data_IF_336434301618
#
_entry.id   IF_336434301618
#
_cell.length_a   1.000
_cell.length_b   1.000
_cell.length_c   1.000
_cell.angle_alpha   90.00
_cell.angle_beta   90.00
_cell.angle_gamma   90.00
#
_symmetry.space_group_name_H-M   'P 1'
#
loop_
_entity.id
_entity.type
_entity.pdbx_description
1 polymer ?
#
# COMPACT_ATOMS: atom_id res chain seq x y z
N UNK A 1 1.87 41.58 -39.82
CA UNK A 1 1.35 40.29 -40.50
C UNK A 1 1.22 39.11 -39.18
N UNK A 2 -0.01 38.62 -38.72
CA UNK A 2 0.24 36.93 -37.85
C UNK A 2 0.11 36.14 -39.08
N UNK A 3 1.19 35.32 -38.52
CA UNK A 3 1.51 34.14 -39.14
C UNK A 3 0.28 33.16 -38.73
N UNK A 4 -0.59 32.67 -39.35
CA UNK A 4 -1.33 31.96 -39.61
C UNK A 4 -0.49 30.25 -39.45
N UNK A 5 -0.29 29.71 -38.28
CA UNK A 5 -0.21 28.10 -38.05
C UNK A 5 -0.60 27.25 -39.46
N UNK A 6 0.15 27.09 -40.01
CA UNK A 6 -0.04 25.66 -41.43
C UNK A 6 -0.75 24.32 -41.12
N UNK A 7 -1.88 24.36 -41.54
CA UNK A 7 -2.25 22.96 -41.37
C UNK A 7 -1.54 21.74 -41.13
N UNK A 8 -0.44 22.06 -42.12
CA UNK A 8 0.68 20.70 -41.81
C UNK A 8 1.25 20.57 -40.64
N UNK A 9 1.66 21.80 -40.36
CA UNK A 9 2.70 21.86 -39.05
C UNK A 9 1.69 21.41 -37.45
N UNK A 10 0.09 21.39 -37.96
CA UNK A 10 -0.98 20.80 -36.72
C UNK A 10 -1.29 19.69 -37.03
N UNK A 11 -0.74 18.72 -38.00
CA UNK A 11 -0.60 17.40 -38.49
C UNK A 11 0.26 16.53 -38.19
N UNK A 12 1.81 17.52 -38.34
CA UNK A 12 2.72 16.90 -38.02
C UNK A 12 2.86 16.83 -36.03
N UNK A 13 2.50 17.77 -35.66
CA UNK A 13 2.57 17.89 -33.92
C UNK A 13 1.24 16.77 -33.33
N UNK A 14 0.06 16.20 -34.02
CA UNK A 14 -0.95 15.75 -33.67
C UNK A 14 0.24 13.98 -33.88
N UNK A 15 0.87 14.26 -34.93
CA UNK A 15 1.18 12.70 -35.29
C UNK A 15 2.39 12.56 -34.37
N UNK A 16 3.76 13.46 -33.82
CA UNK A 16 3.85 12.95 -32.93
C UNK A 16 3.92 12.26 -31.44
N UNK A 17 2.86 13.34 -31.08
CA UNK A 17 2.16 13.16 -29.93
C UNK A 17 1.52 11.95 -29.44
N UNK A 18 1.53 11.24 -30.98
CA UNK A 18 0.67 9.61 -30.96
C UNK A 18 1.95 8.88 -30.66
N UNK A 19 2.62 9.07 -31.38
CA UNK A 19 3.86 7.74 -31.29
C UNK A 19 3.83 8.16 -29.94
N UNK A 20 4.57 9.18 -29.34
CA UNK A 20 5.07 9.33 -27.95
C UNK A 20 3.79 8.75 -26.91
N UNK A 21 3.10 9.24 -26.96
CA UNK A 21 1.74 8.35 -26.36
C UNK A 21 1.87 7.06 -26.39
N UNK A 22 1.88 6.40 -27.50
CA UNK A 22 1.92 5.57 -27.24
C UNK A 22 2.25 4.37 -26.83
N UNK A 23 4.10 5.04 -26.72
CA UNK A 23 5.40 4.19 -26.07
C UNK A 23 5.26 4.22 -24.54
N UNK A 24 4.75 6.10 -24.37
CA UNK A 24 5.22 6.28 -22.73
C UNK A 24 3.82 5.48 -21.87
N UNK A 25 2.48 5.59 -22.70
CA UNK A 25 1.15 5.03 -21.78
C UNK A 25 1.83 3.68 -21.20
N UNK A 26 2.07 3.07 -21.65
CA UNK A 26 2.10 1.24 -21.22
C UNK A 26 3.42 1.21 -20.38
N UNK A 27 4.29 2.02 -20.46
CA UNK A 27 5.86 2.42 -19.54
C UNK A 27 5.15 3.17 -18.46
N UNK A 28 4.54 3.95 -18.39
CA UNK A 28 4.25 4.43 -17.07
C UNK A 28 3.00 3.94 -16.27
N UNK A 29 2.08 3.15 -16.66
CA UNK A 29 1.37 2.27 -16.06
C UNK A 29 2.08 1.31 -14.88
N UNK A 30 3.08 0.26 -15.68
CA UNK A 30 3.89 -0.91 -14.63
C UNK A 30 4.70 -0.28 -14.23
N UNK A 31 5.32 1.01 -14.91
CA UNK A 31 6.35 1.59 -13.48
C UNK A 31 5.88 2.44 -12.34
N UNK A 32 4.45 2.75 -12.27
CA UNK A 32 3.54 3.20 -11.05
C UNK A 32 3.15 1.64 -10.38
N UNK A 33 2.83 0.68 -11.00
CA UNK A 33 2.52 -0.51 -9.98
C UNK A 33 4.02 -0.79 -9.28
N UNK A 34 4.70 -0.99 -9.82
CA UNK A 34 6.18 -1.42 -9.39
C UNK A 34 6.38 -0.36 -8.02
N UNK A 35 6.23 0.82 -8.19
CA UNK A 35 6.55 1.90 -7.39
C UNK A 35 5.48 1.75 -5.97
N UNK A 36 4.26 1.21 -6.15
CA UNK A 36 3.30 1.59 -5.32
C UNK A 36 3.83 0.29 -4.69
N UNK A 37 3.93 -1.10 -5.46
CA UNK A 37 4.58 -2.23 -4.83
C UNK A 37 5.84 -1.88 -3.80
N UNK A 38 6.23 -1.40 -4.33
CA UNK A 38 7.98 -1.02 -3.34
C UNK A 38 7.24 -0.31 -2.06
N UNK A 39 6.49 0.83 -2.34
CA UNK A 39 6.02 1.72 -1.12
C UNK A 39 5.19 0.99 -0.25
N UNK A 40 4.69 0.01 -0.60
CA UNK A 40 3.65 -0.65 0.46
C UNK A 40 4.19 -1.58 0.93
N UNK A 41 5.31 -2.48 0.35
CA UNK A 41 6.26 -3.40 0.97
C UNK A 41 7.37 -3.38 1.78
N UNK A 42 7.62 -2.00 1.43
CA UNK A 42 8.27 -0.88 3.13
C UNK A 42 7.53 -0.41 4.05
N UNK A 43 6.42 -0.46 3.79
CA UNK A 43 5.25 0.26 5.02
C UNK A 43 4.96 -1.05 5.87
N UNK A 44 4.56 -2.07 5.09
CA UNK A 44 4.45 -3.45 5.58
C UNK A 44 5.64 -3.69 6.80
N UNK A 45 6.66 -3.63 6.51
CA UNK A 45 7.99 -3.84 7.02
C UNK A 45 7.97 -2.53 8.33
N UNK A 46 7.81 -1.53 7.98
CA UNK A 46 7.65 -0.20 8.86
C UNK A 46 6.66 -0.34 10.11
N UNK A 47 5.44 -0.94 9.50
CA UNK A 47 4.35 -1.54 10.39
C UNK A 47 4.62 -2.57 11.41
N UNK A 48 5.58 -3.75 10.79
CA UNK A 48 5.94 -4.95 11.77
C UNK A 48 6.73 -4.59 12.94
N UNK A 49 7.86 -4.31 12.25
CA UNK A 49 9.25 -3.40 13.38
C UNK A 49 8.60 -2.77 14.32
N UNK A 50 7.89 -1.26 13.73
CA UNK A 50 7.61 -0.40 15.08
C UNK A 50 6.46 -1.02 15.68
N UNK A 51 5.20 -1.85 15.48
CA UNK A 51 4.66 -2.50 16.12
C UNK A 51 5.19 -3.52 17.15
N UNK A 52 6.22 -4.33 16.81
CA UNK A 52 6.89 -5.02 17.41
C UNK A 52 8.08 -4.17 18.59
N UNK A 53 8.29 -3.19 18.43
CA UNK A 53 9.35 -2.58 18.87
C UNK A 53 8.34 -1.86 20.11
N UNK A 54 7.33 -1.33 19.99
CA UNK A 54 6.31 -0.33 20.78
C UNK A 54 5.95 -1.76 21.86
N UNK A 55 5.45 -2.93 21.39
CA UNK A 55 5.01 -4.40 22.34
C UNK A 55 6.02 -4.53 23.51
N UNK A 56 7.50 -4.11 22.39
CA UNK A 56 8.70 -4.67 23.90
C UNK A 56 8.94 -3.24 25.33
N UNK A 57 8.40 -2.31 24.55
CA UNK A 57 8.72 -1.10 25.54
C UNK A 57 7.35 -1.03 26.47
N UNK A 58 6.22 -1.03 25.91
CA UNK A 58 4.80 -1.01 26.54
C UNK A 58 4.04 -1.88 26.85
N UNK A 59 3.09 -2.05 28.20
CA UNK A 59 2.07 -3.17 27.78
C UNK A 59 1.07 -2.57 27.14
N UNK A 60 0.65 -3.10 25.94
CA UNK A 60 -0.28 -2.67 25.15
C UNK A 60 -1.50 -3.16 26.02
N UNK A 61 -2.67 -2.84 26.04
CA UNK A 61 -3.88 -2.92 26.24
C UNK A 61 -4.50 -3.40 24.98
N UNK A 62 -5.54 -4.75 24.87
CA UNK A 62 -6.44 -5.46 23.73
C UNK A 62 -7.20 -4.02 23.47
N UNK A 63 -7.39 -3.23 23.98
CA UNK A 63 -8.26 -2.03 24.25
C UNK A 63 -8.18 -1.07 22.52
N UNK A 64 -6.60 -0.83 23.01
CA UNK A 64 -5.62 0.59 22.15
C UNK A 64 -5.66 -0.22 20.63
N UNK A 65 -5.71 -1.32 20.64
CA UNK A 65 -5.22 -2.42 19.22
C UNK A 65 -6.06 -2.46 18.27
N UNK A 66 -5.78 -0.91 17.20
CA UNK A 66 -6.48 -0.39 16.51
C UNK A 66 -6.11 -0.57 15.21
N UNK A 67 -6.63 -0.08 14.33
CA UNK A 67 -5.99 0.84 13.24
C UNK A 67 -5.68 1.79 13.18
N UNK A 68 -6.04 2.61 14.05
CA UNK A 68 -5.39 4.34 14.38
C UNK A 68 -4.29 4.21 15.04
N UNK A 69 -4.06 2.92 15.93
CA UNK A 69 -2.70 2.39 16.85
C UNK A 69 -1.38 2.58 15.78
N UNK A 70 -1.88 1.43 14.88
CA UNK A 70 -1.07 0.93 13.60
C UNK A 70 -0.52 2.17 13.23
N UNK A 71 -1.42 2.98 12.26
CA UNK A 71 -1.43 4.37 11.89
C UNK A 71 -0.26 5.37 12.41
N UNK A 72 -0.92 5.49 13.75
CA UNK A 72 0.21 6.83 14.44
C UNK A 72 1.71 6.12 14.48
N UNK A 73 1.79 4.24 15.48
CA UNK A 73 2.89 3.69 15.73
C UNK A 73 3.90 3.88 14.52
N UNK A 74 3.78 3.34 13.30
CA UNK A 74 4.19 3.36 11.83
C UNK A 74 3.94 4.62 11.23
N UNK A 75 3.57 5.72 11.67
CA UNK A 75 3.72 6.83 11.28
C UNK A 75 3.20 6.75 9.46
N UNK A 76 1.80 6.12 9.52
CA UNK A 76 1.68 5.71 7.90
C UNK A 76 1.02 6.95 7.37
N UNK A 77 1.52 7.29 5.95
CA UNK A 77 0.38 7.96 5.02
C UNK A 77 -1.07 8.25 4.80
N UNK A 78 -1.76 8.79 5.47
CA UNK A 78 -3.17 8.48 5.47
C UNK A 78 -3.77 8.61 3.70
N UNK A 79 -3.12 8.86 2.68
CA UNK A 79 -3.82 9.30 1.53
C UNK A 79 -3.06 7.40 0.99
N UNK A 80 -2.65 6.69 1.35
CA UNK A 80 -2.27 5.55 1.12
C UNK A 80 -2.89 4.02 2.03
N UNK A 81 -2.98 4.62 3.25
CA UNK A 81 -3.69 3.58 4.43
C UNK A 81 -4.94 4.34 4.88
N UNK A 82 -5.67 3.65 5.20
CA UNK A 82 -6.89 4.15 6.25
C UNK A 82 -7.30 3.09 7.38
N UNK A 83 -7.14 3.71 8.77
CA UNK A 83 -7.47 2.96 9.67
C UNK A 83 -8.96 2.53 9.19
N UNK A 84 -8.87 0.83 9.87
CA UNK A 84 -9.97 0.01 10.52
C UNK A 84 -10.58 -0.43 11.67
N UNK A 85 -11.71 -0.47 11.86
CA UNK A 85 -11.83 -1.08 13.62
C UNK A 85 -10.86 -1.94 13.83
N UNK A 86 -10.09 -2.60 13.33
CA UNK A 86 -9.19 -3.89 13.75
C UNK A 86 -8.02 -3.54 13.22
N UNK A 87 -7.64 -2.91 12.13
CA UNK A 87 -6.38 -2.82 11.67
C UNK A 87 -6.43 -1.91 10.36
N UNK A 88 -5.34 -2.34 9.40
CA UNK A 88 -5.25 -0.90 8.00
C UNK A 88 -5.79 -1.47 6.89
N UNK A 89 -5.66 -1.03 5.99
CA UNK A 89 -5.94 -1.26 4.41
C UNK A 89 -5.65 -0.24 3.77
N UNK A 90 -5.56 -0.33 2.45
CA UNK A 90 -5.01 0.21 1.31
C UNK A 90 -6.28 1.39 1.25
N UNK A 91 -5.51 2.81 1.19
CA UNK A 91 -6.28 3.53 0.44
C UNK A 91 -6.10 4.15 -0.48
N UNK A 92 -7.20 5.09 -0.91
CA UNK A 92 -7.15 5.99 -2.19
C UNK A 92 -8.66 7.06 -2.09
N UNK A 93 -8.01 7.87 -2.26
CA UNK A 93 -9.09 9.15 -2.42
C UNK A 93 -9.91 9.27 -1.00
N UNK A 94 -8.96 9.08 0.31
CA UNK A 94 -9.50 9.20 1.72
C UNK A 94 -10.50 7.78 1.70
N UNK A 95 -10.53 7.07 1.12
CA UNK A 95 -11.88 5.73 1.24
C UNK A 95 -10.56 4.65 1.21
N UNK A 96 -10.89 3.28 1.19
CA UNK A 96 -10.52 2.15 0.93
C UNK A 96 -10.52 2.01 -0.54
N UNK A 97 -8.63 1.70 -1.05
CA UNK A 97 -9.01 1.04 -2.00
C UNK A 97 -9.55 0.06 -2.50
N UNK A 98 -10.73 0.09 -3.18
CA UNK A 98 -11.36 -1.34 -3.66
C UNK A 98 -11.26 -2.34 -4.42
N UNK A 99 -9.99 -1.64 -5.60
CA UNK A 99 -9.32 -2.21 -6.33
C UNK A 99 -8.27 -2.99 -6.03
N UNK A 100 -7.36 -2.14 -5.37
CA UNK A 100 -6.42 -3.10 -4.71
C UNK A 100 -6.06 -3.04 -2.75
N UNK A 101 -7.24 -3.17 -2.51
CA UNK A 101 -7.43 -3.64 -1.02
C UNK A 101 -7.19 -5.00 -0.92
N UNK A 102 -6.09 -5.76 -1.30
CA UNK A 102 -5.69 -7.07 -0.79
C UNK A 102 -5.09 -7.05 0.12
N UNK A 103 -4.36 -6.11 0.96
CA UNK A 103 -3.66 -5.83 2.04
C UNK A 103 -4.13 -5.64 3.15
N UNK A 104 -4.32 -6.82 4.23
CA UNK A 104 -5.34 -6.92 5.09
C UNK A 104 -4.11 -6.80 6.55
N UNK A 105 -4.22 -5.75 7.36
CA UNK A 105 -3.26 -6.05 8.50
C UNK A 105 -4.38 -5.67 9.38
N UNK A 106 -4.30 -6.94 10.16
CA UNK A 106 -5.62 -6.82 10.98
C UNK A 106 -4.80 -7.02 12.91
N UNK A 107 -5.10 -6.95 13.61
CA UNK A 107 -5.47 -7.72 14.93
C UNK A 107 -6.46 -8.72 15.11
N UNK A 108 -5.71 -9.79 15.60
CA UNK A 108 -6.74 -10.41 16.61
C UNK A 108 -6.51 -10.99 17.86
N UNK A 109 -6.88 -10.36 18.30
CA UNK A 109 -6.99 -10.64 19.86
C UNK A 109 -5.88 -9.62 20.50
N UNK A 110 -4.51 -10.96 20.46
CA UNK A 110 -2.86 -10.57 21.05
C UNK A 110 -1.98 -10.75 19.93
N UNK A 111 -2.54 -11.04 18.47
CA UNK A 111 -1.53 -11.29 17.45
C UNK A 111 -1.82 -9.90 16.45
N UNK A 112 -0.60 -9.66 15.68
CA UNK A 112 -1.01 -8.82 14.18
C UNK A 112 -0.90 -9.46 13.08
N UNK A 113 -1.91 -10.28 12.48
CA UNK A 113 -2.06 -10.75 10.96
C UNK A 113 -1.59 -10.30 9.99
N UNK A 114 -0.68 -10.32 9.04
CA UNK A 114 -1.18 -9.87 7.11
C UNK A 114 -1.02 -10.86 6.69
N UNK A 115 -1.94 -10.30 5.91
CA UNK A 115 -2.74 -10.89 5.12
C UNK A 115 -2.73 -10.78 3.88
N UNK A 116 -2.44 -11.19 2.45
CA UNK A 116 -2.66 -10.88 1.34
C UNK A 116 -3.77 -11.81 0.82
N UNK A 117 -4.82 -10.74 0.25
CA UNK A 117 -6.39 -11.65 0.09
C UNK A 117 -6.06 -11.81 -1.72
N UNK A 118 -5.82 -13.15 -2.25
CA UNK A 118 -5.42 -13.32 -3.68
C UNK A 118 -6.63 -13.16 -4.70
N UNK A 119 -8.09 -13.21 -3.97
CA UNK A 119 -9.02 -12.73 -5.22
C UNK A 119 -9.12 -11.47 -5.84
N UNK A 120 -8.28 -10.40 -5.22
CA UNK A 120 -8.33 -9.09 -6.30
C UNK A 120 -6.81 -9.25 -6.77
N UNK A 121 -7.17 -9.40 -7.99
CA UNK A 121 -6.69 -9.47 -9.60
C UNK A 121 -5.49 -8.52 -10.05
N UNK A 122 -5.40 -7.23 -9.46
CA UNK A 122 -4.71 -6.02 -9.66
C UNK A 122 -2.93 -6.05 -10.46
N UNK A 123 -2.74 -5.24 -10.55
CA UNK A 123 -1.30 -5.47 -10.49
C UNK A 123 -0.31 -5.37 -9.37
N UNK A 124 -0.84 -4.70 -8.89
CA UNK A 124 -0.24 -4.55 -7.30
C UNK A 124 -0.25 -5.59 -6.66
N UNK A 125 -1.54 -6.60 -6.45
CA UNK A 125 -1.86 -7.14 -5.32
C UNK A 125 -1.30 -8.74 -6.12
N UNK A 126 -1.53 -9.17 -7.51
CA UNK A 126 -0.92 -9.97 -7.80
C UNK A 126 0.93 -10.06 -7.55
N UNK A 127 1.70 -9.04 -7.72
CA UNK A 127 3.10 -8.73 -7.38
C UNK A 127 3.06 -9.06 -5.93
N UNK A 128 2.04 -8.86 -5.03
CA UNK A 128 2.24 -9.13 -3.80
C UNK A 128 2.09 -10.47 -3.20
N UNK A 129 0.58 -11.20 -4.22
CA UNK A 129 0.29 -12.55 -3.60
C UNK A 129 1.86 -13.55 -4.02
N UNK A 130 2.44 -13.59 -5.21
CA UNK A 130 3.50 -13.89 -5.16
C UNK A 130 5.20 -14.37 -4.17
N UNK A 131 5.17 -13.01 -3.02
CA UNK A 131 6.06 -13.24 -2.67
C UNK A 131 5.34 -13.15 -0.80
N UNK A 132 3.86 -12.56 -0.54
CA UNK A 132 3.38 -13.15 0.51
C UNK A 132 3.00 -14.45 0.66
N UNK A 133 3.61 -15.59 0.37
CA UNK A 133 2.57 -16.46 -0.41
C UNK A 133 2.13 -17.19 1.01
N UNK A 134 2.70 -16.87 2.38
CA UNK A 134 2.29 -17.51 3.77
C UNK A 134 1.44 -15.93 4.39
N UNK A 135 0.30 -16.17 5.20
CA UNK A 135 0.13 -14.80 6.06
C UNK A 135 1.26 -15.08 7.24
N UNK A 136 1.77 -13.33 7.51
CA UNK A 136 2.38 -13.28 8.57
C UNK A 136 2.04 -12.70 9.83
N UNK A 137 2.06 -13.67 10.99
CA UNK A 137 1.46 -13.56 12.53
C UNK A 137 2.72 -13.03 13.37
N UNK A 138 2.67 -12.44 14.02
CA UNK A 138 3.33 -11.65 15.05
C UNK A 138 2.44 -11.66 16.35
N UNK A 139 3.02 -12.66 17.22
CA UNK A 139 2.02 -12.53 18.31
C UNK A 139 3.37 -11.74 19.33
N UNK A 140 1.94 -10.48 20.25
CA UNK A 140 2.48 -9.84 21.26
C UNK A 140 1.88 -11.25 22.67
N UNK A 141 2.91 -11.80 23.19
CA UNK A 141 2.81 -12.39 24.45
C UNK A 141 2.97 -11.50 25.76
N UNK A 142 1.75 -11.98 26.42
CA UNK A 142 2.19 -11.47 27.54
C UNK A 142 2.86 -12.33 28.42
N UNK A 143 4.39 -12.54 28.07
CA UNK A 143 5.24 -13.27 28.21
C UNK A 143 6.22 -12.11 28.92
N UNK A 144 5.89 -11.99 30.34
CA UNK A 144 7.02 -11.98 31.35
C UNK A 144 8.38 -12.69 30.29
N UNK A 145 9.41 -11.67 30.42
CA UNK A 145 10.50 -12.27 30.15
C UNK A 145 11.52 -13.14 31.44
N UNK A 146 11.06 -13.76 32.56
CA UNK A 146 11.07 -14.85 33.71
C UNK A 146 12.39 -15.56 33.20
N UNK A 147 13.36 -14.80 33.73
CA UNK A 147 14.91 -15.91 33.42
C UNK A 147 14.90 -16.20 34.91
#
# INVERSE_FOLDING_TARGET
MRNAFSMIELVFVIVIIGIIAAIAIPKLSVTRADAQYVAVQSDIQTILSSIQAKSLTEDIDSSTLNGDFIMETAGLNPTRWIPTANGVRLAKDGAVDNKNNCVLIDFSSNTLDVKIDKTITSPLCQKLAQIYTKPITISFGNGSIKL
#
